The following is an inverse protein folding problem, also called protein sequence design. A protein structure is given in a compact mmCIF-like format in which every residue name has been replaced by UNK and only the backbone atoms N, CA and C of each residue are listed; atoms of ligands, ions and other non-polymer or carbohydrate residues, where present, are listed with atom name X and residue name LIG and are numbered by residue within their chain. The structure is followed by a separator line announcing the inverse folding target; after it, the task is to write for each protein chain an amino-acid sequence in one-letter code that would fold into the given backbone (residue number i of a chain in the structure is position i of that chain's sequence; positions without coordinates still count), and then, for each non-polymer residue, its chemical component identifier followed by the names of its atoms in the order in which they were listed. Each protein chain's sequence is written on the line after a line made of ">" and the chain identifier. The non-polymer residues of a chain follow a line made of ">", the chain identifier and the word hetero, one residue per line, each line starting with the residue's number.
data_IF_476417226718
#
_entry.id   IF_476417226718
#
_cell.length_a   1.000
_cell.length_b   1.000
_cell.length_c   1.000
_cell.angle_alpha   90.00
_cell.angle_beta   90.00
_cell.angle_gamma   90.00
#
_symmetry.space_group_name_H-M   'P 1'
#
loop_
_entity.id
_entity.type
_entity.pdbx_description
1 polymer ?
#
# COMPACT_ATOMS: atom_id res chain seq x y z
N UNK A 1 -6.54 40.84 -10.08
CA UNK A 1 -6.66 38.92 -10.88
C UNK A 1 -6.40 37.88 -9.45
N UNK A 2 -7.42 37.42 -8.80
CA UNK A 2 -7.66 36.62 -7.78
C UNK A 2 -7.28 35.40 -8.54
N UNK A 3 -6.19 34.56 -7.41
CA UNK A 3 -5.72 33.15 -8.03
C UNK A 3 -6.71 32.94 -7.39
N UNK A 4 -7.02 31.51 -8.26
CA UNK A 4 -8.59 30.60 -7.48
C UNK A 4 -7.37 29.30 -6.33
N UNK A 5 -7.24 29.96 -4.94
CA UNK A 5 -6.88 28.79 -4.23
C UNK A 5 -7.27 27.72 -4.06
N UNK A 6 -6.83 26.86 -4.42
CA UNK A 6 -6.99 25.21 -4.54
C UNK A 6 -7.45 24.59 -2.90
N UNK A 7 -8.23 23.85 -2.68
CA UNK A 7 -8.22 23.11 -1.11
C UNK A 7 -7.29 21.70 -1.32
N UNK A 8 -6.49 21.90 -2.34
CA UNK A 8 -5.06 20.86 -2.67
C UNK A 8 -4.42 20.92 -3.19
N UNK A 9 -3.08 21.05 -1.88
CA UNK A 9 -1.70 21.20 -1.86
C UNK A 9 -1.20 20.48 -2.57
N UNK A 10 -0.23 20.19 -3.47
CA UNK A 10 0.88 19.11 -3.74
C UNK A 10 2.20 19.42 -3.53
N UNK A 11 2.25 18.81 -2.79
CA UNK A 11 4.33 18.32 -2.13
C UNK A 11 4.89 17.96 -2.23
N UNK A 12 6.21 17.70 -2.97
CA UNK A 12 6.92 17.03 -3.11
C UNK A 12 7.90 16.28 -2.13
N UNK A 13 8.28 14.65 -1.70
CA UNK A 13 8.70 14.23 -0.78
C UNK A 13 9.45 13.61 -1.76
N UNK A 14 11.31 13.63 -0.86
CA UNK A 14 12.32 12.84 -1.45
C UNK A 14 12.19 11.67 -1.12
N UNK A 15 12.42 10.59 -2.05
CA UNK A 15 12.33 9.38 -2.51
C UNK A 15 13.28 8.61 -2.29
N UNK A 16 14.64 9.15 -1.81
CA UNK A 16 16.09 8.87 -1.55
C UNK A 16 17.01 8.86 -2.75
N UNK A 17 15.99 9.23 -4.36
CA UNK A 17 17.08 9.20 -5.46
C UNK A 17 17.87 10.58 -6.02
N UNK A 18 18.57 10.62 -6.50
CA UNK A 18 18.84 11.37 -6.92
C UNK A 18 18.73 12.13 -8.42
N UNK A 19 19.15 13.61 -8.84
CA UNK A 19 18.04 13.61 -9.69
C UNK A 19 19.60 12.99 -11.15
N UNK A 20 18.57 12.32 -11.88
CA UNK A 20 19.19 11.26 -13.12
C UNK A 20 19.49 10.04 -13.03
N UNK A 21 19.18 9.74 -11.25
CA UNK A 21 19.64 8.17 -10.78
C UNK A 21 18.62 7.66 -10.86
N UNK A 22 18.73 6.37 -11.66
CA UNK A 22 17.84 5.23 -12.40
C UNK A 22 18.50 4.19 -11.18
N UNK A 23 17.20 3.46 -10.53
CA UNK A 23 17.64 2.33 -9.77
C UNK A 23 18.06 0.91 -10.07
N UNK A 24 18.80 0.72 -10.81
CA UNK A 24 19.58 -0.62 -10.79
C UNK A 24 18.27 -1.74 -11.66
N UNK A 25 17.61 -1.71 -10.37
CA UNK A 25 16.23 -2.03 -10.49
C UNK A 25 15.20 -2.30 -9.66
N UNK A 26 13.77 -2.46 -9.59
CA UNK A 26 13.02 -2.81 -8.32
C UNK A 26 13.05 -2.52 -6.78
N UNK A 27 13.92 -3.78 -6.63
CA UNK A 27 14.19 -4.10 -5.30
C UNK A 27 15.28 -3.10 -5.07
N UNK A 28 16.00 -2.45 -5.85
CA UNK A 28 17.13 -1.69 -5.31
C UNK A 28 16.50 -0.46 -4.98
N UNK A 29 14.97 0.04 -5.94
CA UNK A 29 14.28 1.15 -5.75
C UNK A 29 13.98 0.96 -3.95
N UNK A 30 12.95 -0.08 -3.90
CA UNK A 30 12.44 -0.03 -2.42
C UNK A 30 13.37 -0.66 -1.05
N UNK A 31 14.32 -0.80 -1.60
CA UNK A 31 15.21 -0.89 -0.56
C UNK A 31 15.30 0.57 -0.03
N UNK A 32 16.15 1.08 -0.67
CA UNK A 32 15.81 2.45 -0.66
C UNK A 32 14.73 3.37 -0.14
N UNK A 33 13.60 3.01 -0.72
CA UNK A 33 12.18 3.79 -0.14
C UNK A 33 11.59 3.76 0.74
N UNK A 34 11.99 2.00 1.70
CA UNK A 34 11.89 1.69 2.89
C UNK A 34 12.18 2.21 4.05
N UNK A 35 13.87 2.87 3.86
CA UNK A 35 14.38 3.43 4.60
C UNK A 35 14.28 5.07 4.39
N UNK A 36 14.08 5.80 3.75
CA UNK A 36 14.26 7.20 2.98
C UNK A 36 12.73 7.74 3.57
N UNK A 37 11.74 7.32 2.99
CA UNK A 37 10.24 7.55 3.46
C UNK A 37 10.05 7.73 4.35
N UNK A 38 10.02 7.12 5.63
CA UNK A 38 9.41 7.47 7.09
C UNK A 38 10.31 8.73 7.06
N UNK A 39 11.24 9.23 7.27
CA UNK A 39 12.22 10.09 7.26
C UNK A 39 11.34 11.29 6.76
N UNK A 40 11.47 12.06 5.58
CA UNK A 40 10.81 12.57 4.60
C UNK A 40 9.31 12.84 4.61
N UNK A 41 8.56 11.62 5.20
CA UNK A 41 7.31 12.04 5.27
C UNK A 41 7.12 12.70 7.11
N UNK A 42 8.11 12.23 8.10
CA UNK A 42 7.97 12.73 9.30
C UNK A 42 8.29 14.45 9.70
N UNK A 43 9.35 14.76 8.40
CA UNK A 43 9.74 15.45 8.06
C UNK A 43 8.60 16.91 7.32
N UNK A 44 7.54 15.92 6.68
CA UNK A 44 6.47 16.55 6.03
C UNK A 44 5.74 17.20 7.09
N UNK A 45 5.18 15.75 8.01
CA UNK A 45 4.41 16.16 9.08
C UNK A 45 4.61 17.28 10.22
N UNK A 46 6.15 17.53 10.55
CA UNK A 46 6.56 18.35 11.61
C UNK A 46 6.34 19.59 10.99
N UNK A 47 6.36 19.74 9.54
CA UNK A 47 6.45 21.64 8.74
C UNK A 47 4.87 21.51 9.12
N UNK A 48 3.83 21.18 8.62
CA UNK A 48 2.50 20.90 8.87
C UNK A 48 1.67 21.47 9.77
N UNK A 49 2.74 20.42 11.32
CA UNK A 49 2.42 20.60 12.47
C UNK A 49 2.38 22.07 13.45
N UNK A 50 2.97 22.44 12.93
CA UNK A 50 3.73 24.42 12.37
C UNK A 50 2.78 25.09 11.93
N UNK A 51 1.78 24.96 11.18
CA UNK A 51 1.35 25.71 10.16
C UNK A 51 -0.54 25.77 11.06
N UNK A 52 -1.00 26.85 10.21
CA UNK A 52 -2.36 27.30 10.54
C UNK A 52 -2.77 25.77 9.88
N UNK A 53 -2.81 24.86 9.38
CA UNK A 53 -4.14 23.53 8.92
C UNK A 53 -2.94 22.52 9.35
N UNK A 54 -2.76 22.38 10.59
CA UNK A 54 -2.30 20.49 11.20
C UNK A 54 -2.58 19.44 10.82
N UNK A 55 -1.91 18.66 10.25
CA UNK A 55 -1.99 16.94 9.73
C UNK A 55 -2.71 16.64 10.96
N UNK A 56 -4.40 16.00 10.75
CA UNK A 56 -5.18 15.29 11.20
C UNK A 56 -5.31 13.78 10.90
N UNK A 57 -4.72 14.01 9.59
CA UNK A 57 -4.91 12.32 9.11
C UNK A 57 -4.43 11.65 7.86
N UNK A 58 -3.44 10.99 8.27
CA UNK A 58 -2.48 10.43 6.91
C UNK A 58 -3.55 9.36 5.92
N UNK A 59 -3.65 9.40 4.73
CA UNK A 59 -4.63 8.68 3.93
C UNK A 59 -3.23 7.58 3.18
N UNK A 60 -3.14 6.35 3.16
CA UNK A 60 -2.12 5.45 2.75
C UNK A 60 -3.17 4.74 1.39
N UNK A 61 -2.29 4.40 0.45
CA UNK A 61 -3.47 3.64 -0.67
C UNK A 61 -2.42 2.17 -0.69
N UNK A 62 -3.48 0.76 -1.08
CA UNK A 62 -2.49 -0.38 -0.75
C UNK A 62 -3.20 -1.33 -1.34
N UNK A 63 -2.53 -2.13 -2.02
CA UNK A 63 -3.30 -3.23 -2.75
C UNK A 63 -3.14 -4.78 -2.06
N UNK A 64 -4.11 -5.50 -1.84
CA UNK A 64 -3.66 -6.70 -1.02
C UNK A 64 -2.85 -7.73 -1.95
N UNK A 65 -1.88 -8.59 -0.91
CA UNK A 65 -1.84 -9.66 -1.06
C UNK A 65 -2.33 -10.44 -0.16
N UNK A 66 -2.11 -11.72 -0.84
CA UNK A 66 -2.74 -13.33 -0.19
C UNK A 66 -1.45 -13.99 0.39
N UNK A 67 -1.91 -14.54 1.97
CA UNK A 67 -0.98 -15.24 2.59
C UNK A 67 -0.72 -16.78 2.21
N UNK A 68 0.88 -17.24 2.81
CA UNK A 68 1.21 -18.34 1.73
C UNK A 68 1.22 -19.71 2.69
N UNK A 69 -0.21 -20.56 2.57
CA UNK A 69 0.29 -21.92 3.39
C UNK A 69 -0.06 -23.09 2.06
N UNK A 70 1.11 -23.50 1.91
CA UNK A 70 1.32 -24.65 1.69
C UNK A 70 0.35 -25.17 0.50
N UNK A 71 0.54 -25.52 -1.11
CA UNK A 71 0.43 -26.61 -2.33
C UNK A 71 -1.08 -27.26 -1.52
N UNK A 72 -2.54 -26.78 -1.91
CA UNK A 72 -3.46 -26.98 -2.28
C UNK A 72 -4.25 -25.38 -2.52
N UNK A 73 -5.57 -25.37 -3.24
CA UNK A 73 -5.87 -24.38 -3.99
C UNK A 73 -6.36 -23.80 -3.24
N UNK A 74 -6.07 -22.22 -3.04
CA UNK A 74 -6.12 -21.71 -1.53
C UNK A 74 -7.91 -20.97 -1.32
N UNK A 75 -8.85 -21.93 -0.68
CA UNK A 75 -10.45 -21.78 -0.14
C UNK A 75 -9.87 -20.45 0.56
N UNK A 76 -10.45 -19.68 -0.07
CA UNK A 76 -11.09 -18.55 1.33
C UNK A 76 -11.90 -18.35 1.26
N UNK A 77 -12.63 -18.11 2.58
CA UNK A 77 -14.02 -18.61 3.40
C UNK A 77 -15.47 -18.18 2.82
N UNK A 78 -14.76 -16.67 1.87
CA UNK A 78 -16.19 -16.35 1.25
C UNK A 78 -15.60 -16.60 -0.60
N UNK A 79 -14.81 -16.86 -1.02
CA UNK A 79 -14.37 -16.46 -2.85
C UNK A 79 -14.71 -18.30 -3.44
N UNK A 80 -15.14 -17.94 -4.51
CA UNK A 80 -15.17 -19.12 -5.38
C UNK A 80 -13.57 -19.70 -5.80
N UNK A 81 -13.51 -20.99 -5.88
CA UNK A 81 -12.07 -21.71 -6.00
C UNK A 81 -11.20 -21.09 -6.73
N UNK A 82 -10.43 -20.24 -5.55
CA UNK A 82 -9.06 -19.49 -6.85
C UNK A 82 -8.11 -21.14 -7.17
N UNK A 83 -7.82 -20.71 -8.27
CA UNK A 83 -6.54 -21.66 -8.95
C UNK A 83 -5.12 -20.96 -8.84
N UNK A 84 -4.29 -21.77 -8.97
CA UNK A 84 -2.74 -20.47 -8.40
C UNK A 84 -2.76 -20.01 -9.82
N UNK A 85 -3.51 -20.07 -11.11
CA UNK A 85 -3.11 -18.92 -12.07
C UNK A 85 -4.11 -17.86 -11.94
N UNK A 86 -4.93 -17.74 -11.03
CA UNK A 86 -5.77 -16.67 -10.38
C UNK A 86 -4.90 -15.63 -9.58
N UNK A 87 -3.93 -16.56 -9.46
CA UNK A 87 -3.57 -15.18 -7.61
C UNK A 87 -2.36 -14.85 -8.73
N UNK A 88 -1.80 -13.14 -7.97
CA UNK A 88 -0.33 -12.84 -8.37
C UNK A 88 0.34 -13.67 -8.28
N UNK A 89 1.68 -13.23 -9.64
CA UNK A 89 2.66 -13.87 -9.56
C UNK A 89 3.20 -14.01 -8.67
N UNK A 90 3.40 -13.03 -7.61
CA UNK A 90 4.49 -12.92 -6.57
C UNK A 90 3.87 -14.70 -5.82
N UNK A 91 2.83 -14.39 -5.28
CA UNK A 91 1.80 -15.61 -4.30
C UNK A 91 2.76 -17.39 -5.38
N UNK A 92 2.84 -17.37 -6.73
CA UNK A 92 3.35 -18.46 -7.16
C UNK A 92 4.59 -18.75 -7.26
N UNK A 93 5.35 -17.71 -7.67
CA UNK A 93 6.94 -17.72 -7.63
C UNK A 93 7.54 -16.51 -6.68
N UNK A 94 7.41 -16.82 -5.38
CA UNK A 94 8.33 -16.14 -4.30
C UNK A 94 9.44 -15.35 -4.62
N UNK A 95 10.21 -15.44 -5.74
CA UNK A 95 11.40 -15.43 -6.06
C UNK A 95 11.17 -14.34 -7.31
N UNK A 96 10.41 -13.89 -8.08
CA UNK A 96 10.33 -13.17 -8.98
C UNK A 96 10.51 -11.79 -9.12
N UNK A 97 10.36 -11.55 -7.82
CA UNK A 97 10.29 -9.93 -6.96
C UNK A 97 10.02 -9.57 -5.08
N UNK A 98 11.17 -9.83 -5.53
CA UNK A 98 11.45 -10.42 -3.31
C UNK A 98 10.87 -8.46 -2.33
N UNK A 99 11.46 -7.84 -2.93
CA UNK A 99 11.08 -6.57 -2.28
C UNK A 99 9.45 -6.21 -3.13
N UNK A 100 9.21 -6.57 -3.55
CA UNK A 100 7.90 -6.34 -4.18
C UNK A 100 6.81 -7.01 -3.39
N UNK A 101 7.35 -8.11 -3.12
CA UNK A 101 6.63 -9.05 -2.46
C UNK A 101 6.98 -8.98 -0.97
N UNK A 102 7.91 -8.57 -0.26
CA UNK A 102 7.83 -8.18 1.10
C UNK A 102 7.04 -6.37 1.50
N UNK A 103 7.38 -5.63 0.61
CA UNK A 103 6.39 -4.46 0.55
C UNK A 103 5.12 -4.54 0.56
N UNK A 104 4.52 -5.42 -0.34
CA UNK A 104 2.78 -6.16 -0.47
C UNK A 104 2.64 -6.47 1.18
N UNK A 105 3.20 -7.75 1.43
CA UNK A 105 3.22 -8.36 2.48
C UNK A 105 2.98 -7.73 3.82
N UNK A 106 4.00 -6.75 4.17
CA UNK A 106 4.67 -6.43 4.87
C UNK A 106 3.01 -5.19 5.23
N UNK A 107 2.86 -4.98 4.77
CA UNK A 107 1.73 -3.66 4.83
C UNK A 107 -0.16 -4.14 5.65
N UNK A 108 0.01 -5.25 5.67
CA UNK A 108 -0.90 -5.88 6.80
C UNK A 108 -0.57 -6.14 8.20
N UNK A 109 0.73 -6.03 8.72
CA UNK A 109 1.34 -6.61 9.81
C UNK A 109 1.05 -5.49 10.74
N UNK A 110 0.37 -3.92 10.98
CA UNK A 110 -0.68 -3.45 11.22
C UNK A 110 -1.93 -2.92 10.92
N UNK A 111 -2.21 -3.78 9.88
CA UNK A 111 -3.77 -3.82 9.81
C UNK A 111 -4.60 -3.32 10.35
N UNK A 112 -4.63 -3.87 12.06
CA UNK A 112 -5.41 -4.26 13.58
C UNK A 112 -5.17 -2.73 13.85
N UNK A 113 -4.17 -2.46 13.48
CA UNK A 113 -3.88 -0.83 14.35
C UNK A 113 -4.65 0.45 13.26
N UNK A 114 -4.90 0.20 12.08
CA UNK A 114 -5.32 1.46 11.27
C UNK A 114 -6.78 1.57 11.40
N UNK A 115 -6.97 3.10 11.89
CA UNK A 115 -8.23 3.82 12.11
C UNK A 115 -9.56 3.28 11.55
N UNK A 116 -8.92 3.32 10.17
CA UNK A 116 -10.23 2.76 9.26
C UNK A 116 -9.67 2.30 8.13
N UNK A 117 -10.38 1.33 7.17
CA UNK A 117 -9.62 0.54 6.05
C UNK A 117 -10.81 1.06 4.78
N UNK A 118 -10.32 1.68 4.15
CA UNK A 118 -11.00 2.03 2.72
C UNK A 118 -10.62 0.79 1.68
N UNK A 119 -11.65 0.69 1.13
CA UNK A 119 -11.65 0.12 -0.31
C UNK A 119 -11.98 0.45 -1.45
N UNK A 120 -11.12 0.39 -2.30
CA UNK A 120 -11.84 1.18 -3.97
C UNK A 120 -12.45 0.23 -4.56
N UNK A 121 -13.62 -0.41 -4.29
CA UNK A 121 -14.83 -1.01 -4.86
C UNK A 121 -15.72 -0.39 -4.18
N UNK A 122 -17.07 -1.18 -4.80
CA UNK A 122 -18.04 -1.01 -4.34
C UNK A 122 -18.75 -2.43 -3.83
N UNK A 123 -19.98 -2.37 -2.87
CA UNK A 123 -20.20 -3.34 -2.22
C UNK A 123 -21.16 -4.03 -3.37
N UNK A 124 -21.71 -4.33 -3.68
CA UNK A 124 -22.11 -4.34 -5.06
C UNK A 124 -21.78 -5.10 -6.26
N UNK A 125 -20.64 -4.81 -6.09
CA UNK A 125 -19.25 -5.51 -7.46
C UNK A 125 -19.05 -6.95 -6.20
N UNK A 126 -18.94 -7.27 -4.94
CA UNK A 126 -18.42 -8.02 -3.82
C UNK A 126 -19.42 -8.80 -3.31
N UNK A 127 -20.29 -9.16 -3.75
CA UNK A 127 -22.01 -10.08 -3.92
C UNK A 127 -21.98 -11.38 -3.20
N UNK A 128 -20.17 -12.09 -3.10
CA UNK A 128 -20.50 -13.33 -2.73
C UNK A 128 -19.43 -13.04 -1.46
N UNK A 129 -19.42 -12.21 -0.43
CA UNK A 129 -18.51 -12.24 0.61
C UNK A 129 -19.09 -12.18 1.97
N UNK A 130 -19.97 -11.73 1.82
CA UNK A 130 -20.92 -11.70 3.48
C UNK A 130 -22.03 -12.80 4.02
N UNK A 131 -20.89 -14.14 4.50
CA UNK A 131 -21.57 -14.94 5.43
C UNK A 131 -21.09 -14.34 7.08
N UNK A 132 -22.29 -13.77 7.75
CA UNK A 132 -22.19 -13.74 9.00
C UNK A 132 -21.44 -14.48 10.10
N UNK A 133 -20.38 -14.48 10.11
CA UNK A 133 -19.66 -15.30 11.35
C UNK A 133 -19.71 -14.51 12.45
N UNK A 134 -21.01 -14.94 12.93
CA UNK A 134 -21.32 -14.79 14.69
C UNK A 134 -20.94 -15.94 15.43
#
# INVERSE_FOLDING_TARGET
>A
MQGQHSSINLEPVFDGSKEGEMAANIDKYFERYKLIMPHSLSNLIDRYNGSEYPVKFLVGSFQVPVDESDQAAVSLPSLEKLELNDLPSFATDASSYPAIRELLLGQFSNVLEARWLIWNSFNELEVEVWTPIL
#
